data_IF_430743044510
#
_entry.id   IF_430743044510
#
_cell.length_a   1.000
_cell.length_b   1.000
_cell.length_c   1.000
_cell.angle_alpha   90.00
_cell.angle_beta   90.00
_cell.angle_gamma   90.00
#
_symmetry.space_group_name_H-M   'P 1'
#
loop_
_entity.id
_entity.type
_entity.pdbx_description
1 polymer ?
#
# COMPACT_ATOMS: atom_id res chain seq x y z
N UNK A 1 -45.02 -8.31 -29.27
CA UNK A 1 -45.48 -6.84 -29.84
C UNK A 1 -45.33 -6.56 -28.07
N UNK A 2 -44.30 -5.80 -28.17
CA UNK A 2 -44.24 -4.57 -27.25
C UNK A 2 -43.19 -3.82 -27.04
N UNK A 3 -42.82 -3.13 -27.45
CA UNK A 3 -41.80 -2.13 -28.08
C UNK A 3 -42.03 -0.71 -26.23
N UNK A 4 -41.12 -0.50 -25.91
CA UNK A 4 -41.03 0.88 -25.06
C UNK A 4 -39.63 0.90 -25.06
N UNK A 5 -39.49 2.05 -25.72
CA UNK A 5 -38.41 3.32 -25.64
C UNK A 5 -38.49 4.41 -25.04
N UNK A 6 -37.74 4.65 -23.83
CA UNK A 6 -38.23 6.04 -23.13
C UNK A 6 -36.30 6.73 -22.88
N UNK A 7 -36.10 8.06 -22.99
CA UNK A 7 -35.16 8.83 -23.83
C UNK A 7 -34.35 8.96 -22.53
N UNK A 8 -32.72 9.54 -23.87
CA UNK A 8 -31.46 9.99 -22.73
C UNK A 8 -32.32 11.30 -22.10
N UNK A 9 -31.46 11.72 -21.05
CA UNK A 9 -31.11 12.75 -20.44
C UNK A 9 -29.83 13.18 -20.46
N UNK A 10 -29.26 14.06 -21.07
CA UNK A 10 -28.15 14.54 -21.38
C UNK A 10 -27.73 15.74 -20.25
N UNK A 11 -27.51 16.06 -18.95
CA UNK A 11 -26.80 17.01 -18.47
C UNK A 11 -25.15 17.55 -18.59
N UNK A 12 -25.27 18.23 -19.40
CA UNK A 12 -24.01 19.29 -19.66
C UNK A 12 -24.14 20.53 -17.94
N UNK A 13 -23.92 20.74 -17.37
CA UNK A 13 -23.08 22.20 -16.81
C UNK A 13 -21.92 22.03 -16.76
N UNK A 14 -21.27 23.12 -17.56
CA UNK A 14 -20.06 24.03 -17.83
C UNK A 14 -20.48 25.23 -16.79
N UNK A 15 -19.53 25.31 -16.14
CA UNK A 15 -19.68 26.57 -15.19
C UNK A 15 -17.55 26.92 -15.08
N UNK A 16 -17.45 28.47 -15.87
CA UNK A 16 -16.24 28.55 -15.88
C UNK A 16 -16.16 29.81 -14.80
N UNK A 17 -14.69 30.14 -14.76
CA UNK A 17 -14.06 31.56 -14.50
C UNK A 17 -14.46 31.91 -13.17
N UNK A 18 -13.14 32.32 -12.59
CA UNK A 18 -12.65 33.14 -11.43
C UNK A 18 -11.23 33.74 -10.97
N UNK A 19 -10.92 34.04 -12.08
CA UNK A 19 -9.47 34.96 -11.91
C UNK A 19 -9.62 35.95 -10.82
N UNK A 20 -8.65 35.93 -10.01
CA UNK A 20 -8.26 37.35 -9.60
C UNK A 20 -7.58 36.91 -9.18
N UNK A 21 -6.13 37.59 -9.37
CA UNK A 21 -4.75 38.91 -8.95
C UNK A 21 -4.91 39.58 -7.71
N UNK A 22 -4.10 39.32 -6.74
CA UNK A 22 -4.01 40.39 -6.03
C UNK A 22 -1.97 39.88 -5.34
N UNK A 23 -1.00 41.26 -5.88
CA UNK A 23 -0.14 41.85 -5.71
C UNK A 23 -0.29 42.06 -4.63
N UNK A 24 0.45 42.01 -3.79
CA UNK A 24 1.20 43.37 -2.60
C UNK A 24 2.97 43.40 -2.11
N UNK A 25 4.02 44.16 -2.59
CA UNK A 25 4.92 44.04 -2.37
C UNK A 25 4.69 44.59 -0.80
N UNK A 26 5.69 44.24 -0.35
CA UNK A 26 6.43 44.68 1.19
C UNK A 26 7.86 44.91 1.33
N UNK A 27 8.62 46.08 1.44
CA UNK A 27 10.08 46.17 1.53
C UNK A 27 10.50 46.15 2.71
N UNK A 28 11.92 45.82 3.01
CA UNK A 28 12.90 46.56 3.80
C UNK A 28 12.48 46.71 5.04
N UNK A 29 13.86 45.93 6.09
CA UNK A 29 14.83 47.07 6.58
C UNK A 29 15.83 45.99 6.88
N UNK A 30 16.79 46.84 6.74
CA UNK A 30 18.38 46.06 7.15
C UNK A 30 18.81 46.39 8.58
N UNK A 31 19.42 45.81 9.37
CA UNK A 31 20.35 46.25 10.35
C UNK A 31 21.55 45.56 10.14
N UNK A 32 22.92 46.57 9.88
CA UNK A 32 24.10 46.11 10.48
C UNK A 32 24.32 46.40 11.90
N UNK A 33 25.21 45.74 12.57
CA UNK A 33 26.13 45.96 13.07
C UNK A 33 27.45 45.07 13.35
N UNK A 34 28.75 45.84 12.91
CA UNK A 34 30.03 45.95 12.96
C UNK A 34 30.37 44.98 14.52
N UNK A 35 31.44 43.95 14.37
CA UNK A 35 32.60 44.02 15.77
C UNK A 35 33.46 42.90 15.45
N UNK A 36 35.10 43.82 15.28
CA UNK A 36 36.50 43.18 14.59
C UNK A 36 36.48 42.46 15.84
N UNK A 37 37.55 41.34 15.77
CA UNK A 37 38.57 41.07 15.86
C UNK A 37 38.87 39.60 16.68
N UNK A 38 39.80 38.48 16.16
CA UNK A 38 39.94 37.48 17.28
C UNK A 38 40.28 36.60 16.30
N UNK A 39 42.13 36.72 16.13
CA UNK A 39 42.84 36.07 15.01
C UNK A 39 43.37 34.64 16.20
N UNK A 40 43.17 33.82 16.33
CA UNK A 40 44.14 32.64 16.90
C UNK A 40 43.92 31.45 15.90
N UNK A 41 44.89 30.82 15.06
CA UNK A 41 45.35 30.01 14.49
C UNK A 41 45.36 28.61 15.17
N UNK A 42 44.62 27.47 15.26
CA UNK A 42 44.35 26.25 15.53
C UNK A 42 44.51 25.04 14.36
N UNK A 43 45.32 23.96 14.00
CA UNK A 43 45.32 23.11 13.12
C UNK A 43 44.64 22.18 13.71
N UNK A 44 43.90 21.50 13.47
CA UNK A 44 43.24 20.14 14.24
C UNK A 44 42.32 19.38 13.05
N UNK A 45 43.36 18.14 12.93
CA UNK A 45 43.04 17.36 12.44
C UNK A 45 41.36 16.67 11.94
N UNK A 46 41.15 16.41 10.50
CA UNK A 46 39.92 15.75 10.00
C UNK A 46 39.51 14.69 10.72
N UNK A 47 38.86 14.59 11.87
CA UNK A 47 38.06 13.53 12.20
C UNK A 47 36.66 13.73 11.08
N UNK A 48 37.24 12.19 10.15
CA UNK A 48 36.18 11.62 9.54
C UNK A 48 35.67 10.81 10.13
N UNK A 49 34.21 11.15 10.12
CA UNK A 49 33.22 10.78 11.26
C UNK A 49 32.34 10.34 9.94
N UNK A 50 32.61 9.27 10.07
CA UNK A 50 31.67 8.29 9.21
C UNK A 50 30.01 8.10 9.76
N UNK A 51 29.72 8.88 9.94
CA UNK A 51 27.88 8.91 9.63
C UNK A 51 26.80 7.92 9.48
N UNK A 52 27.27 6.84 9.96
CA UNK A 52 26.23 5.44 9.81
C UNK A 52 24.95 6.51 9.99
N UNK A 53 24.55 6.65 8.59
CA UNK A 53 23.15 7.00 8.80
C UNK A 53 22.41 5.88 9.10
N UNK A 54 21.91 5.20 10.80
CA UNK A 54 20.81 4.37 10.63
C UNK A 54 19.79 4.70 9.92
N UNK A 55 19.57 4.09 8.66
CA UNK A 55 17.83 3.76 8.06
C UNK A 55 17.32 3.62 9.29
N UNK A 56 16.85 4.28 9.92
CA UNK A 56 15.10 4.29 10.33
C UNK A 56 14.42 3.18 9.92
N UNK A 57 14.33 1.92 10.52
CA UNK A 57 13.50 1.11 9.53
C UNK A 57 11.93 1.67 9.60
N UNK A 58 11.38 1.83 8.49
CA UNK A 58 9.71 2.87 8.28
C UNK A 58 8.99 2.11 9.47
N UNK A 59 8.45 2.30 10.26
CA UNK A 59 7.63 2.75 11.22
C UNK A 59 6.43 1.97 10.65
N UNK A 60 5.95 2.33 9.65
CA UNK A 60 4.79 2.05 8.48
C UNK A 60 4.04 0.36 8.95
N UNK A 61 3.00 0.53 8.63
CA UNK A 61 2.89 -1.30 8.27
C UNK A 61 2.89 -1.94 7.35
N UNK A 62 3.14 -2.89 6.85
CA UNK A 62 3.45 -3.18 6.02
C UNK A 62 2.78 -5.20 5.68
N UNK A 63 2.61 -5.43 4.91
CA UNK A 63 2.16 -6.66 3.91
C UNK A 63 2.50 -7.34 2.95
N UNK A 64 3.17 -8.37 3.04
CA UNK A 64 4.23 -8.74 1.82
C UNK A 64 3.91 -10.39 1.23
N UNK A 65 4.28 -10.94 0.15
CA UNK A 65 4.78 -12.26 -0.61
C UNK A 65 5.93 -13.23 0.69
N UNK A 66 6.06 -14.04 0.86
CA UNK A 66 7.11 -14.21 1.76
C UNK A 66 7.39 -15.51 0.66
N UNK A 67 6.35 -16.36 0.10
CA UNK A 67 6.02 -17.09 -0.79
C UNK A 67 4.76 -17.46 -1.53
N UNK A 68 4.74 -17.62 -2.96
CA UNK A 68 6.33 -17.13 -3.90
C UNK A 68 6.46 -16.12 -3.90
N UNK A 69 7.83 -15.43 -4.79
CA UNK A 69 8.16 -14.38 -4.71
C UNK A 69 7.49 -13.63 -6.09
N UNK A 70 7.68 -12.51 -6.29
CA UNK A 70 7.56 -11.99 -7.72
C UNK A 70 8.36 -12.38 -9.30
N UNK A 71 7.50 -12.90 -9.96
CA UNK A 71 8.18 -13.79 -11.23
C UNK A 71 8.52 -14.98 -10.73
N UNK A 72 8.44 -15.70 -10.06
CA UNK A 72 8.44 -17.28 -9.77
C UNK A 72 7.36 -18.48 -10.39
N UNK A 73 8.32 -19.32 -10.60
CA UNK A 73 7.48 -20.31 -11.95
C UNK A 73 7.37 -21.35 -10.88
N UNK A 74 6.10 -21.80 -10.90
CA UNK A 74 5.65 -22.84 -9.65
C UNK A 74 4.46 -24.05 -10.46
N UNK A 75 4.42 -24.72 -9.26
CA UNK A 75 3.50 -25.79 -9.83
C UNK A 75 2.24 -25.45 -8.67
N UNK A 76 1.39 -26.00 -9.28
CA UNK A 76 -0.31 -26.06 -8.60
C UNK A 76 -0.06 -27.34 -7.68
N UNK A 77 -0.71 -27.88 -6.40
CA UNK A 77 -0.80 -26.53 -5.26
C UNK A 77 -0.04 -25.69 -5.38
N UNK A 78 0.02 -24.19 -5.31
CA UNK A 78 0.93 -23.10 -5.08
C UNK A 78 1.04 -22.67 -3.45
N UNK A 79 2.36 -22.98 -2.46
CA UNK A 79 2.38 -22.90 -1.58
C UNK A 79 2.46 -21.21 -1.57
N UNK A 80 1.41 -20.51 -0.42
CA UNK A 80 1.80 -19.33 -0.30
C UNK A 80 2.41 -19.20 1.58
N UNK A 81 2.94 -17.44 2.12
CA UNK A 81 3.30 -17.61 2.90
C UNK A 81 3.63 -15.98 2.90
N UNK A 82 2.76 -15.21 3.92
CA UNK A 82 2.77 -14.19 3.99
C UNK A 82 3.55 -13.15 5.29
N UNK A 83 3.94 -12.53 4.75
CA UNK A 83 4.76 -11.08 5.97
C UNK A 83 4.18 -10.10 6.33
N UNK A 84 4.29 -10.02 7.64
CA UNK A 84 3.66 -8.87 8.13
C UNK A 84 4.38 -8.17 9.30
N UNK A 85 4.38 -6.14 9.40
CA UNK A 85 5.31 -5.56 10.12
C UNK A 85 4.63 -4.85 10.46
N UNK A 86 4.87 -3.88 11.96
CA UNK A 86 3.91 -3.00 12.23
C UNK A 86 2.44 -3.25 12.28
N UNK A 87 1.92 -4.46 12.39
CA UNK A 87 0.39 -4.62 12.34
C UNK A 87 0.37 -6.27 13.05
N UNK A 88 -0.86 -5.96 13.73
CA UNK A 88 -1.44 -7.02 14.14
C UNK A 88 -2.34 -8.14 13.02
N UNK A 89 -2.06 -9.63 13.11
CA UNK A 89 -2.16 -10.41 12.17
C UNK A 89 -3.72 -11.38 12.99
N UNK A 90 -4.68 -10.81 13.28
CA UNK A 90 -5.73 -11.48 14.24
C UNK A 90 -7.23 -12.41 13.43
N UNK A 91 -7.53 -13.31 13.98
CA UNK A 91 -8.67 -13.60 13.70
C UNK A 91 -9.59 -12.71 13.13
N UNK A 92 -10.50 -12.57 12.39
CA UNK A 92 -11.68 -11.83 12.16
C UNK A 92 -12.86 -11.97 13.27
N UNK A 93 -12.75 -13.16 14.20
CA UNK A 93 -13.73 -13.52 15.59
C UNK A 93 -14.96 -13.28 14.90
N UNK A 94 -15.85 -12.02 15.93
CA UNK A 94 -16.79 -11.91 15.62
C UNK A 94 -17.22 -10.88 14.87
N UNK A 95 -16.00 -10.00 14.45
CA UNK A 95 -16.12 -8.76 13.94
C UNK A 95 -15.93 -7.44 14.47
N UNK A 96 -15.82 -7.62 15.17
CA UNK A 96 -14.90 -6.63 16.13
C UNK A 96 -14.00 -6.10 15.07
N UNK A 97 -13.94 -4.59 15.20
CA UNK A 97 -12.87 -3.83 14.25
C UNK A 97 -11.36 -3.75 15.37
N UNK A 98 -10.41 -4.08 15.63
CA UNK A 98 -9.41 -3.29 16.68
C UNK A 98 -8.57 -2.69 15.78
N UNK A 99 -7.72 -1.14 16.28
CA UNK A 99 -7.01 -0.08 15.67
C UNK A 99 -5.63 -1.36 15.65
N UNK A 100 -5.27 -1.14 14.42
CA UNK A 100 -3.65 -1.49 14.03
C UNK A 100 -3.65 -2.42 13.71
N UNK A 101 -4.75 -3.66 13.64
CA UNK A 101 -5.26 -5.08 13.90
C UNK A 101 -5.76 -5.15 12.17
N UNK A 102 -5.97 -6.63 11.73
CA UNK A 102 -6.41 -7.33 10.65
C UNK A 102 -6.46 -8.30 10.56
N UNK A 103 -6.42 -9.00 9.06
CA UNK A 103 -6.30 -10.41 8.91
C UNK A 103 -6.25 -10.37 7.13
N UNK A 104 -5.47 -11.53 6.56
CA UNK A 104 -5.13 -11.61 5.06
C UNK A 104 -6.46 -11.83 4.33
N UNK A 105 -5.91 -11.32 3.29
CA UNK A 105 -7.00 -11.62 1.83
C UNK A 105 -6.54 -11.77 0.73
N UNK A 106 -6.67 -13.34 -0.31
CA UNK A 106 -6.25 -12.80 -1.47
C UNK A 106 -6.53 -12.80 -2.29
N UNK A 107 -6.40 -12.12 -3.35
CA UNK A 107 -7.39 -11.61 -4.48
C UNK A 107 -6.05 -12.70 -5.20
N UNK A 108 -6.88 -13.21 -6.52
CA UNK A 108 -6.35 -13.82 -7.57
C UNK A 108 -6.39 -13.15 -8.80
N UNK A 109 -5.73 -13.12 -9.66
CA UNK A 109 -6.35 -11.85 -10.99
C UNK A 109 -7.02 -10.57 -10.77
N UNK A 110 -6.68 -9.94 -9.38
CA UNK A 110 -7.46 -8.62 -9.28
C UNK A 110 -6.37 -7.52 -8.49
N UNK A 111 -6.43 -6.72 -8.20
CA UNK A 111 -5.71 -5.47 -7.53
C UNK A 111 -6.47 -5.32 -6.34
N UNK A 112 -5.15 -4.18 -5.60
CA UNK A 112 -5.99 -4.14 -4.31
C UNK A 112 -6.77 -3.12 -4.58
N UNK A 113 -7.72 -3.01 -3.76
CA UNK A 113 -9.37 -2.24 -3.38
C UNK A 113 -9.20 -1.09 -2.54
N UNK A 114 -9.24 0.00 -3.05
CA UNK A 114 -8.91 1.11 -2.17
C UNK A 114 -9.68 1.42 -0.99
N UNK A 115 -8.66 1.94 -0.50
CA UNK A 115 -9.24 1.81 1.45
C UNK A 115 -10.34 2.41 1.91
N UNK A 116 -10.98 1.50 2.87
CA UNK A 116 -12.54 1.90 3.40
C UNK A 116 -13.31 0.60 2.40
N UNK A 117 -13.21 0.54 1.32
CA UNK A 117 -13.87 -0.65 0.81
C UNK A 117 -14.01 -2.28 1.58
N UNK A 118 -15.00 -2.97 1.08
CA UNK A 118 -15.38 -4.07 1.51
C UNK A 118 -14.87 -5.07 0.94
N UNK A 119 -13.47 -6.16 1.43
CA UNK A 119 -13.00 -6.97 0.23
C UNK A 119 -14.24 -8.32 0.34
N UNK A 120 -14.41 -8.28 -1.07
CA UNK A 120 -15.63 -9.56 -0.82
C UNK A 120 -15.02 -10.93 -0.50
N UNK A 121 -16.14 -11.74 0.42
CA UNK A 121 -15.83 -12.91 0.85
C UNK A 121 -16.13 -14.04 -0.05
N UNK A 122 -15.99 -13.60 -1.47
CA UNK A 122 -15.97 -14.35 -2.69
C UNK A 122 -14.60 -14.35 -4.08
N UNK A 123 -14.59 -15.33 -4.65
CA UNK A 123 -13.72 -14.82 -6.05
C UNK A 123 -14.07 -13.40 -6.51
N UNK A 124 -13.05 -13.03 -6.92
CA UNK A 124 -11.91 -13.40 -6.82
C UNK A 124 -10.96 -13.35 -5.39
N UNK A 125 -11.51 -13.22 -4.10
CA UNK A 125 -10.87 -13.08 -2.82
C UNK A 125 -10.90 -14.24 -2.55
N UNK A 126 -9.96 -14.81 -1.52
CA UNK A 126 -9.82 -15.63 -1.13
C UNK A 126 -9.37 -15.11 0.90
N UNK A 127 -10.26 -15.49 1.53
CA UNK A 127 -10.28 -14.66 3.35
C UNK A 127 -9.58 -16.03 4.13
N UNK A 128 -8.81 -15.33 4.65
CA UNK A 128 -8.11 -15.91 5.55
C UNK A 128 -8.77 -15.59 7.40
N UNK A 129 -9.80 -15.84 7.52
CA UNK A 129 -10.30 -15.62 8.75
C UNK A 129 -9.99 -15.90 10.10
N UNK A 130 -9.09 -16.47 10.31
CA UNK A 130 -8.37 -17.82 11.03
C UNK A 130 -7.39 -17.29 11.80
N UNK A 131 -7.00 -15.88 10.73
CA UNK A 131 -5.19 -15.35 11.02
C UNK A 131 -4.20 -16.07 10.46
N UNK A 132 -4.50 -17.14 9.57
CA UNK A 132 -3.48 -17.75 8.86
C UNK A 132 -2.77 -16.50 8.19
N UNK A 133 -0.80 -16.65 7.95
CA UNK A 133 -0.20 -16.50 7.68
C UNK A 133 0.38 -17.47 6.65
N UNK A 134 -0.10 -18.29 5.81
CA UNK A 134 0.09 -19.35 4.69
C UNK A 134 -1.31 -20.43 4.54
N UNK A 135 -1.12 -20.82 3.13
CA UNK A 135 -2.20 -21.54 2.65
C UNK A 135 -1.10 -22.43 1.64
N UNK A 136 -2.09 -23.17 1.08
CA UNK A 136 -1.44 -23.69 -0.35
C UNK A 136 -3.15 -24.07 -1.68
N UNK A 137 -2.85 -23.27 -2.50
CA UNK A 137 -4.30 -22.70 -3.41
C UNK A 137 -3.88 -23.51 -4.58
N UNK A 138 -4.81 -24.21 -5.33
CA UNK A 138 -5.31 -24.47 -6.28
C UNK A 138 -5.09 -23.83 -7.96
N UNK A 139 -4.20 -23.28 -8.31
CA UNK A 139 -4.29 -22.33 -9.35
C UNK A 139 -3.75 -23.42 -11.07
N UNK A 140 -4.33 -22.53 -11.89
CA UNK A 140 -4.66 -23.16 -13.31
C UNK A 140 -3.14 -22.91 -13.95
N UNK A 141 -2.58 -23.36 -14.76
CA UNK A 141 -1.56 -23.23 -15.50
C UNK A 141 -2.03 -21.87 -16.19
N UNK A 142 -0.76 -21.03 -16.32
CA UNK A 142 -0.75 -20.12 -16.59
C UNK A 142 -0.07 -18.66 -15.43
N UNK A 143 -0.28 -17.71 -16.23
CA UNK A 143 0.04 -15.80 -15.29
C UNK A 143 -1.05 -15.88 -14.66
N UNK A 144 -0.63 -15.49 -13.14
CA UNK A 144 -1.79 -14.42 -12.30
C UNK A 144 -0.44 -13.82 -11.75
N UNK A 145 -1.93 -12.45 -11.52
CA UNK A 145 -1.39 -11.53 -10.76
C UNK A 145 -2.11 -11.46 -9.27
N UNK A 146 -0.92 -11.63 -8.30
CA UNK A 146 -1.68 -12.37 -7.00
C UNK A 146 -1.68 -10.56 -6.35
N UNK A 147 -2.53 -10.54 -5.27
CA UNK A 147 -2.71 -9.60 -4.39
C UNK A 147 -2.95 -9.98 -2.83
N UNK A 148 -1.83 -9.68 -1.80
CA UNK A 148 -1.88 -9.84 -0.59
C UNK A 148 -2.99 -8.00 0.08
N UNK A 149 -4.10 -8.26 0.63
CA UNK A 149 -4.33 -7.12 0.96
C UNK A 149 -4.65 -7.61 2.62
N UNK A 150 -4.88 -6.50 3.25
CA UNK A 150 -5.33 -6.58 5.07
C UNK A 150 -6.85 -6.07 4.90
N UNK A 151 -7.85 -6.56 5.91
CA UNK A 151 -8.52 -6.25 5.88
C UNK A 151 -9.01 -6.36 7.84
N UNK A 152 -9.85 -5.44 7.68
CA UNK A 152 -10.20 -5.40 9.67
C UNK A 152 -11.46 -6.44 10.19
N UNK A 153 -11.83 -6.30 10.92
CA UNK A 153 -12.72 -7.48 11.70
C UNK A 153 -14.24 -7.40 10.63
N UNK A 154 -14.21 -6.04 9.93
CA UNK A 154 -15.23 -5.78 8.79
C UNK A 154 -15.32 -6.23 7.40
N UNK A 155 -13.77 -6.84 7.23
CA UNK A 155 -13.40 -6.98 5.99
C UNK A 155 -13.51 -5.61 5.28
N UNK A 156 -13.06 -4.15 6.07
CA UNK A 156 -12.91 -2.86 5.33
C UNK A 156 -11.27 -2.75 4.90
N UNK A 157 -10.63 -2.39 3.81
CA UNK A 157 -9.22 -2.45 3.70
C UNK A 157 -8.90 -0.96 4.77
N UNK A 158 -7.92 -1.31 5.02
CA UNK A 158 -7.34 -0.27 5.79
C UNK A 158 -6.40 0.88 5.15
N UNK A 159 -6.86 2.12 5.69
CA UNK A 159 -6.30 3.14 4.44
C UNK A 159 -4.48 3.60 4.93
N UNK A 160 -3.65 2.63 5.59
CA UNK A 160 -2.36 2.76 6.00
C UNK A 160 -1.38 2.37 4.51
N UNK A 161 -0.86 3.17 3.79
CA UNK A 161 0.55 2.40 2.80
C UNK A 161 1.12 1.27 2.86
N UNK A 162 1.26 0.47 2.39
CA UNK A 162 2.09 -0.92 2.29
C UNK A 162 0.87 -1.99 3.08
N UNK A 163 -0.25 -1.82 3.63
CA UNK A 163 -0.98 -2.93 3.72
C UNK A 163 -2.00 -3.40 2.19
N UNK A 164 -1.53 -3.40 1.50
CA UNK A 164 -1.41 -4.39 0.18
C UNK A 164 -0.58 -4.45 -0.83
N UNK A 165 -0.07 -5.51 -1.10
CA UNK A 165 0.93 -5.89 -2.23
C UNK A 165 0.41 -6.42 -3.50
N UNK A 166 0.52 -6.01 -4.70
CA UNK A 166 0.50 -7.17 -5.82
C UNK A 166 1.67 -7.83 -6.33
N UNK A 167 2.02 -9.00 -6.56
CA UNK A 167 3.24 -10.09 -7.46
C UNK A 167 1.80 -10.73 -8.67
N UNK A 168 3.26 -10.92 -9.94
CA UNK A 168 2.93 -11.88 -10.73
C UNK A 168 3.81 -13.16 -10.58
N UNK A 169 2.98 -14.11 -11.12
CA UNK A 169 3.49 -15.62 -11.14
C UNK A 169 2.99 -16.33 -12.08
N UNK A 170 4.08 -17.26 -12.98
CA UNK A 170 3.56 -18.53 -13.42
C UNK A 170 3.75 -19.81 -13.00
N UNK A 171 2.03 -20.08 -13.25
CA UNK A 171 2.33 -21.86 -12.92
C UNK A 171 2.20 -22.58 -14.60
N UNK A 172 3.05 -23.65 -13.92
CA UNK A 172 3.31 -24.35 -15.02
C UNK A 172 2.49 -25.67 -15.00
N UNK A 173 2.16 -26.69 -15.88
CA UNK A 173 2.38 -27.94 -15.37
C UNK A 173 3.39 -29.04 -14.89
N UNK A 174 2.83 -29.43 -13.94
CA UNK A 174 3.47 -30.62 -13.50
C UNK A 174 4.22 -31.63 -14.35
N UNK A 175 5.01 -31.38 -14.50
CA UNK A 175 6.16 -32.47 -15.90
C UNK A 175 5.62 -34.40 -15.29
N UNK A 176 5.10 -35.08 -15.68
CA UNK A 176 4.74 -36.40 -15.19
C UNK A 176 6.26 -37.07 -15.93
#
# INVERSE_FOLDING_TARGET
MSTNHGPLAAWFRICAIGLTCCCLMGLAAACSSDGENGEETATEEAAHGEEHEMTEGSSAPRVWFIQPEEEAVVTSPVAFEFGSENIMIEPRGDGEVHAGAGHHHIGVNTQCLPAGEIIPEADPWVHFGDGSAAIEMQLTPGEHTLTIQLGDGEHRTLDEPGLCESITIIVVEEQN
#
